data_IF_989721192783
#
_entry.id   IF_989721192783
#
_cell.length_a   1.000
_cell.length_b   1.000
_cell.length_c   1.000
_cell.angle_alpha   90.00
_cell.angle_beta   90.00
_cell.angle_gamma   90.00
#
_symmetry.space_group_name_H-M   'P 1'
#
loop_
_entity.id
_entity.type
_entity.pdbx_description
1 polymer ?
#
# COMPACT_ATOMS: atom_id res chain seq x y z
N UNK A 1 -17.76 3.95 -10.68
CA UNK A 1 -15.89 4.38 -10.62
C UNK A 1 -15.48 3.16 -11.30
N UNK A 2 -14.77 3.78 -11.80
CA UNK A 2 -13.49 2.75 -12.27
C UNK A 2 -12.40 2.68 -11.17
N UNK A 3 -11.86 1.77 -11.14
CA UNK A 3 -10.88 1.67 -9.68
C UNK A 3 -9.87 2.55 -9.99
N UNK A 4 -9.48 3.49 -10.76
CA UNK A 4 -8.29 4.39 -11.15
C UNK A 4 -9.34 5.59 -10.83
N UNK A 5 -10.37 6.08 -10.66
CA UNK A 5 -10.97 6.73 -9.91
C UNK A 5 -11.48 6.76 -8.45
N UNK A 6 -11.52 6.06 -8.06
CA UNK A 6 -11.81 5.21 -6.43
C UNK A 6 -10.03 5.72 -6.65
N UNK A 7 -9.07 5.04 -6.56
CA UNK A 7 -7.57 6.08 -6.34
C UNK A 7 -7.10 6.86 -5.77
N UNK A 8 -7.53 7.77 -6.93
CA UNK A 8 -7.50 9.17 -7.57
C UNK A 8 -8.39 10.17 -6.70
N UNK A 9 -9.15 9.51 -6.11
CA UNK A 9 -10.52 10.12 -5.04
C UNK A 9 -9.55 10.02 -3.53
N UNK A 10 -8.93 8.98 -3.46
CA UNK A 10 -8.07 8.62 -1.59
C UNK A 10 -6.82 9.21 -1.39
N UNK A 11 -5.99 9.41 -2.87
CA UNK A 11 -4.99 10.25 -3.17
C UNK A 11 -5.26 12.06 -2.77
N UNK A 12 -6.35 12.49 -3.49
CA UNK A 12 -6.56 13.91 -3.39
C UNK A 12 -7.21 13.87 -1.64
N UNK A 13 -8.25 13.05 -1.59
CA UNK A 13 -8.01 13.04 0.33
C UNK A 13 -7.26 13.29 1.39
N UNK A 14 -6.05 12.66 0.79
CA UNK A 14 -4.95 12.71 2.04
C UNK A 14 -4.08 14.17 1.86
N UNK A 15 -4.54 15.21 0.22
CA UNK A 15 -3.77 16.44 0.44
C UNK A 15 -2.17 16.04 0.33
N UNK A 16 -1.83 17.40 -0.12
CA UNK A 16 -0.67 17.64 -0.59
C UNK A 16 0.66 17.11 -0.01
N UNK A 17 1.13 16.42 -0.42
CA UNK A 17 2.59 15.78 0.81
C UNK A 17 3.30 16.60 0.98
N UNK A 18 3.36 16.83 2.04
CA UNK A 18 4.10 17.59 3.36
C UNK A 18 5.99 18.16 2.53
N UNK A 19 5.90 19.00 1.83
CA UNK A 19 7.37 19.31 1.30
C UNK A 19 8.67 18.77 2.13
N UNK A 20 9.10 17.70 2.06
CA UNK A 20 10.60 17.17 2.86
C UNK A 20 11.61 18.23 2.48
N UNK A 21 11.14 19.48 1.49
CA UNK A 21 12.21 20.08 0.97
C UNK A 21 12.21 21.72 1.56
N UNK A 22 11.30 21.93 2.41
CA UNK A 22 11.72 23.61 2.39
C UNK A 22 13.18 24.03 3.66
N UNK A 23 13.85 22.91 3.77
CA UNK A 23 15.58 23.11 3.78
C UNK A 23 15.87 23.37 2.68
N UNK A 24 16.50 24.85 2.45
CA UNK A 24 17.73 25.19 1.64
C UNK A 24 18.82 24.34 1.47
N UNK A 25 18.72 23.71 0.25
CA UNK A 25 19.50 22.28 0.66
C UNK A 25 21.52 22.64 0.92
N UNK A 26 22.26 22.30 1.28
CA UNK A 26 23.40 22.73 1.77
C UNK A 26 24.37 21.31 1.44
N UNK A 27 25.30 22.16 0.73
CA UNK A 27 26.64 20.70 -0.02
C UNK A 27 26.62 19.78 1.20
N UNK A 28 26.49 18.42 0.71
CA UNK A 28 26.99 17.14 1.78
C UNK A 28 26.40 15.66 1.35
N UNK A 29 27.19 14.91 1.60
CA UNK A 29 26.38 13.66 1.60
C UNK A 29 26.32 12.81 2.76
N UNK A 30 27.03 13.91 4.39
CA UNK A 30 26.71 13.67 5.90
C UNK A 30 25.47 14.51 6.10
N UNK A 31 25.24 15.46 5.43
CA UNK A 31 24.25 16.31 5.60
C UNK A 31 22.98 15.09 5.21
N UNK A 32 23.21 15.05 3.95
CA UNK A 32 21.99 14.04 3.52
C UNK A 32 21.69 12.91 4.84
N UNK A 33 22.60 12.34 5.36
CA UNK A 33 22.63 11.20 5.98
C UNK A 33 22.01 11.72 7.56
N UNK A 34 22.40 13.21 7.87
CA UNK A 34 21.64 13.80 9.18
C UNK A 34 19.95 14.03 8.67
N UNK A 35 19.76 14.49 7.73
CA UNK A 35 18.43 14.69 7.50
C UNK A 35 17.45 13.84 7.12
N UNK A 36 18.14 12.36 6.86
CA UNK A 36 17.32 11.58 6.24
C UNK A 36 17.27 10.16 7.91
N UNK A 37 18.03 10.79 8.86
CA UNK A 37 18.00 10.54 10.03
C UNK A 37 17.22 11.13 11.24
N UNK A 38 16.71 12.42 10.66
CA UNK A 38 16.17 13.52 10.99
C UNK A 38 14.59 12.94 11.44
N UNK A 39 14.05 13.50 12.66
CA UNK A 39 12.36 13.14 13.00
C UNK A 39 11.57 13.62 11.73
N UNK A 40 11.98 14.74 10.76
CA UNK A 40 10.72 14.79 9.84
C UNK A 40 11.20 13.57 8.88
N UNK A 41 12.05 12.48 8.37
CA UNK A 41 11.84 11.81 7.43
C UNK A 41 10.87 10.96 8.13
N UNK A 42 11.57 10.08 9.39
CA UNK A 42 10.52 9.64 10.01
C UNK A 42 8.94 9.42 10.38
N UNK A 43 9.17 10.69 10.40
CA UNK A 43 7.21 11.16 9.95
C UNK A 43 7.18 11.38 8.85
N UNK A 44 7.71 11.61 8.08
CA UNK A 44 6.95 11.20 6.47
C UNK A 44 6.79 9.53 6.38
N UNK A 45 7.67 8.94 6.20
CA UNK A 45 8.16 7.61 6.43
C UNK A 45 7.07 6.77 6.86
N UNK A 46 6.50 6.98 8.30
CA UNK A 46 5.18 7.11 9.00
C UNK A 46 3.83 7.42 8.35
N UNK A 47 3.69 8.87 7.38
CA UNK A 47 3.10 8.96 7.18
C UNK A 47 2.50 8.42 5.90
N UNK A 48 3.22 7.79 5.21
CA UNK A 48 3.28 7.39 3.71
C UNK A 48 3.24 5.86 4.01
N UNK A 49 3.36 5.29 5.35
CA UNK A 49 3.15 3.92 5.46
C UNK A 49 1.62 4.00 5.61
N UNK A 50 1.04 4.85 6.70
CA UNK A 50 -0.12 4.90 6.55
C UNK A 50 -1.31 5.66 5.48
N UNK A 51 -0.78 6.09 4.71
CA UNK A 51 -1.77 6.16 3.19
C UNK A 51 -1.50 4.97 2.78
N UNK A 52 -0.43 4.24 2.64
CA UNK A 52 -0.33 3.05 1.72
C UNK A 52 -1.32 2.14 2.33
N UNK A 53 -1.65 2.06 3.67
CA UNK A 53 -2.50 1.19 4.54
C UNK A 53 -4.13 1.62 3.93
N UNK A 54 -4.11 2.49 4.39
CA UNK A 54 -5.46 3.44 4.43
C UNK A 54 -6.27 3.41 2.67
N UNK A 55 -5.24 3.57 1.39
CA UNK A 55 -5.59 3.08 0.16
C UNK A 55 -6.00 1.52 -0.04
N UNK A 56 -5.27 0.71 0.22
CA UNK A 56 -5.44 -0.62 0.12
C UNK A 56 -6.57 -1.12 1.21
N UNK A 57 -7.00 -0.55 1.84
CA UNK A 57 -8.08 -0.90 2.99
C UNK A 57 -9.27 -0.59 2.01
N UNK A 58 -9.13 0.77 2.04
CA UNK A 58 -10.40 1.54 1.39
C UNK A 58 -10.60 1.12 -0.06
N UNK A 59 -9.96 0.83 -0.40
CA UNK A 59 -9.73 0.23 -2.28
C UNK A 59 -10.58 -1.37 -2.16
N UNK A 60 -10.21 -2.42 -1.46
CA UNK A 60 -10.37 -3.38 -1.02
C UNK A 60 -11.69 -3.70 -0.18
N UNK A 61 -12.49 -2.56 0.45
CA UNK A 61 -13.36 -2.21 1.07
C UNK A 61 -14.57 -1.85 -0.12
N UNK A 62 -14.26 -1.47 -0.82
CA UNK A 62 -15.11 -0.84 -2.06
C UNK A 62 -15.01 -1.94 -3.15
N UNK A 63 -14.37 -2.05 -3.57
CA UNK A 63 -13.94 -3.33 -4.52
C UNK A 63 -14.77 -4.67 -4.06
N UNK A 64 -14.67 -5.29 -2.95
CA UNK A 64 -15.69 -6.11 -2.30
C UNK A 64 -17.29 -5.53 -1.84
N UNK A 65 -17.43 -4.45 -2.25
CA UNK A 65 -18.87 -3.76 -1.80
C UNK A 65 -19.68 -3.49 -0.38
N UNK A 66 -18.38 -3.40 0.36
CA UNK A 66 -18.44 -3.65 1.61
C UNK A 66 -19.08 -1.74 1.77
N UNK A 67 -18.33 -0.73 0.91
CA UNK A 67 -18.29 0.66 1.32
C UNK A 67 -19.05 0.97 -0.05
N UNK A 68 -19.83 2.06 -0.03
CA UNK A 68 -20.07 2.03 -1.37
C UNK A 68 -19.40 3.39 -2.03
N UNK A 69 -19.37 4.02 -3.15
CA UNK A 69 -18.61 4.79 -3.37
C UNK A 69 -19.04 6.18 -2.92
N UNK A 70 -19.99 6.36 -2.71
CA UNK A 70 -20.74 7.50 -1.90
C UNK A 70 -20.22 7.73 -0.62
N UNK A 71 -20.09 6.06 0.29
CA UNK A 71 -19.42 6.05 1.50
C UNK A 71 -18.18 6.55 1.64
N UNK A 72 -17.43 6.24 0.85
CA UNK A 72 -16.00 7.08 0.65
C UNK A 72 -15.74 8.61 1.48
N UNK A 73 -16.37 9.14 1.08
CA UNK A 73 -16.62 10.71 1.35
C UNK A 73 -16.90 11.06 2.97
N UNK A 74 -17.51 9.82 3.46
CA UNK A 74 -17.35 9.52 5.69
C UNK A 74 -15.50 10.03 5.75
N UNK A 75 -14.69 9.43 5.01
CA UNK A 75 -13.89 9.67 5.36
C UNK A 75 -13.14 10.41 5.08
N UNK A 76 -13.13 11.38 4.35
CA UNK A 76 -12.75 12.93 3.82
C UNK A 76 -11.79 13.84 4.37
N UNK A 77 -12.48 13.74 6.01
CA UNK A 77 -11.95 14.70 7.15
C UNK A 77 -10.99 14.01 7.79
N UNK A 78 -10.99 12.98 8.56
CA UNK A 78 -10.06 11.96 9.06
C UNK A 78 -8.28 11.76 8.03
N UNK A 79 -9.08 11.46 6.40
CA UNK A 79 -7.72 11.72 5.58
C UNK A 79 -7.18 13.00 5.40
N UNK A 80 -7.66 13.85 5.98
CA UNK A 80 -6.67 15.15 5.38
C UNK A 80 -5.95 15.55 6.16
N UNK A 81 -5.87 15.18 7.46
CA UNK A 81 -4.44 14.98 8.54
C UNK A 81 -4.23 14.23 8.48
N UNK A 82 -2.20 14.02 9.05
CA UNK A 82 -1.40 13.19 9.62
C UNK A 82 -1.70 12.34 10.64
N UNK A 83 -2.66 12.93 11.36
CA UNK A 83 -2.65 12.20 12.73
C UNK A 83 -3.76 11.61 12.69
N UNK A 84 -5.41 12.07 11.81
CA UNK A 84 -6.42 11.42 11.52
C UNK A 84 -5.70 9.68 10.18
N UNK A 85 -5.08 10.14 9.70
CA UNK A 85 -4.50 9.38 9.03
C UNK A 85 -3.94 8.09 9.56
N UNK A 86 -3.16 8.43 10.49
CA UNK A 86 -2.38 7.66 11.44
C UNK A 86 -3.58 7.10 12.56
N UNK A 87 -4.67 7.27 12.80
CA UNK A 87 -5.73 6.58 13.55
C UNK A 87 -6.56 6.06 12.83
N UNK A 88 -6.96 6.26 12.32
CA UNK A 88 -7.80 5.47 10.73
C UNK A 88 -6.80 4.19 10.13
N UNK A 89 -5.41 4.54 10.06
CA UNK A 89 -4.32 3.17 9.44
C UNK A 89 -4.29 2.18 10.71
N UNK A 90 -4.43 2.71 12.13
CA UNK A 90 -4.13 1.68 12.92
C UNK A 90 -5.55 1.39 13.28
N UNK A 91 -6.60 2.08 13.18
CA UNK A 91 -8.08 1.39 13.25
C UNK A 91 -7.93 0.32 12.56
N UNK A 92 -7.82 0.51 10.98
CA UNK A 92 -7.99 -0.69 10.12
C UNK A 92 -7.40 -1.30 10.11
N UNK A 93 -6.03 -1.30 10.54
CA UNK A 93 -4.52 -2.62 11.04
C UNK A 93 -5.60 -3.57 12.09
N UNK A 94 -6.05 -2.89 13.19
CA UNK A 94 -6.68 -3.98 14.18
C UNK A 94 -7.45 -4.32 13.83
N UNK A 95 -9.03 -3.96 13.33
CA UNK A 95 -9.31 -4.54 12.46
C UNK A 95 -9.37 -5.70 11.45
N UNK A 96 -8.29 -5.19 11.07
CA UNK A 96 -7.96 -6.79 10.17
C UNK A 96 -7.32 -7.58 10.15
N UNK A 97 -6.82 -7.67 11.89
CA UNK A 97 -5.87 -8.60 12.41
C UNK A 97 -6.96 -9.21 13.43
N UNK A 98 -8.20 -9.10 13.10
CA UNK A 98 -9.37 -10.59 13.49
C UNK A 98 -9.02 -11.05 13.14
N UNK A 99 -9.16 -11.36 11.33
CA UNK A 99 -9.06 -11.87 10.28
C UNK A 99 -7.86 -12.85 10.14
N UNK A 100 -6.46 -12.02 10.42
CA UNK A 100 -5.46 -12.77 10.77
C UNK A 100 -5.18 -14.33 10.79
N UNK A 101 -6.14 -15.17 11.87
CA UNK A 101 -6.09 -16.09 11.66
C UNK A 101 -6.51 -17.20 10.60
N UNK A 102 -7.47 -16.06 9.43
CA UNK A 102 -7.54 -17.35 8.61
C UNK A 102 -6.36 -16.88 7.16
N UNK A 103 -5.95 -16.38 7.51
CA UNK A 103 -4.29 -16.16 6.48
C UNK A 103 -3.89 -17.78 6.42
N UNK A 104 -3.23 -17.68 5.20
CA UNK A 104 -2.86 -19.10 4.87
C UNK A 104 -1.62 -19.20 5.84
N UNK A 105 -1.11 -20.24 6.55
CA UNK A 105 -0.07 -19.97 7.32
C UNK A 105 1.14 -20.25 6.48
N UNK A 106 1.79 -19.04 7.12
CA UNK A 106 2.98 -18.57 6.31
C UNK A 106 4.43 -19.86 6.21
N UNK A 107 3.65 -20.94 6.61
CA UNK A 107 4.39 -22.08 6.79
C UNK A 107 3.54 -22.94 5.60
N UNK A 108 3.02 -22.77 4.62
CA UNK A 108 3.47 -23.83 3.40
C UNK A 108 4.45 -23.80 2.16
N UNK A 109 4.81 -24.55 2.45
CA UNK A 109 6.02 -24.82 1.11
C UNK A 109 5.00 -24.38 0.24
N UNK A 110 6.26 -22.73 -0.14
CA UNK A 110 5.58 -22.45 -2.03
C UNK A 110 5.85 -23.45 -2.45
N UNK A 111 4.80 -24.54 -3.08
CA UNK A 111 4.97 -25.72 -4.07
C UNK A 111 6.14 -25.06 -5.07
N UNK A 112 6.53 -26.17 -4.72
CA UNK A 112 8.26 -25.71 -5.73
C UNK A 112 7.74 -26.29 -6.97
N UNK A 113 7.46 -25.19 -7.74
CA UNK A 113 7.07 -25.04 -9.30
C UNK A 113 7.87 -26.08 -9.94
N UNK A 114 6.70 -27.19 -10.43
CA UNK A 114 7.68 -28.56 -11.15
C UNK A 114 8.27 -27.81 -12.46
N UNK A 115 9.29 -27.95 -12.94
CA UNK A 115 9.51 -27.61 -14.39
C UNK A 115 8.43 -28.52 -14.97
N UNK A 116 8.06 -27.84 -16.09
CA UNK A 116 6.93 -28.25 -16.93
C UNK A 116 7.90 -29.57 -18.08
N UNK A 117 7.25 -30.69 -17.69
CA UNK A 117 7.49 -31.60 -18.56
C UNK A 117 7.21 -31.53 -19.86
N UNK A 118 7.16 -31.61 -21.14
CA UNK A 118 7.00 -31.39 -22.44
C UNK A 118 5.99 -32.80 -22.93
N UNK A 119 5.11 -33.02 -22.84
CA UNK A 119 4.18 -34.23 -22.84
C UNK A 119 4.37 -34.52 -24.30
N UNK A 120 4.05 -35.46 -25.35
CA UNK A 120 3.85 -35.56 -26.24
C UNK A 120 2.86 -35.42 -27.01
N UNK A 121 1.73 -34.29 -27.45
CA UNK A 121 0.88 -34.05 -27.44
C UNK A 121 -0.08 -32.84 -26.91
N UNK A 122 0.79 -31.97 -26.03
CA UNK A 122 0.84 -30.87 -25.39
C UNK A 122 0.68 -29.70 -26.18
N UNK A 123 -0.70 -28.77 -26.24
CA UNK A 123 -0.79 -27.86 -26.79
C UNK A 123 -0.73 -26.48 -26.29
N UNK A 124 0.26 -26.60 -25.07
CA UNK A 124 0.57 -25.13 -25.12
C UNK A 124 1.54 -24.42 -25.76
N UNK A 125 0.89 -23.23 -25.63
CA UNK A 125 1.92 -21.93 -26.84
C UNK A 125 2.74 -21.43 -26.59
N UNK A 126 3.54 -22.12 -25.03
CA UNK A 126 4.59 -21.73 -24.70
C UNK A 126 5.68 -22.92 -25.11
N UNK A 127 6.86 -22.03 -25.98
CA UNK A 127 8.08 -22.64 -26.19
C UNK A 127 9.33 -23.10 -24.84
N UNK A 128 9.38 -23.39 -24.36
CA UNK A 128 10.25 -24.16 -23.71
C UNK A 128 12.05 -23.83 -24.28
N UNK A 129 12.75 -22.58 -23.95
CA UNK A 129 13.97 -22.56 -24.88
C UNK A 129 15.05 -23.79 -23.73
N UNK A 130 15.78 -24.37 -24.61
CA UNK A 130 16.78 -25.63 -23.45
C UNK A 130 18.20 -24.44 -23.44
N UNK A 131 18.50 -24.56 -22.37
CA UNK A 131 20.10 -23.67 -22.46
C UNK A 131 20.75 -24.31 -23.07
#
# INVERSE_FOLDING_TARGET
MHLDEIIGWIDRAFGNEPAVYDCAVPDGVETLRSLLGDEGYQRYQRDQVNRQIIRDYLTNAVVLGIISEGGLAAFAAPLSSEEGRSTLALYMLMSAVEDAAALPPVCGELEVLKPLEPQPGDRSHIKLVPR
#
